data_IF_448221344364
#
_entry.id   IF_448221344364
#
_cell.length_a   1.000
_cell.length_b   1.000
_cell.length_c   1.000
_cell.angle_alpha   90.00
_cell.angle_beta   90.00
_cell.angle_gamma   90.00
#
_symmetry.space_group_name_H-M   'P 1'
#
loop_
_entity.id
_entity.type
_entity.pdbx_description
1 polymer ?
#
# COMPACT_ATOMS: atom_id res chain seq x y z
N UNK A 1 41.27 24.18 -29.54
CA UNK A 1 40.98 24.34 -27.71
C UNK A 1 39.05 23.80 -27.73
N UNK A 2 38.47 22.82 -27.63
CA UNK A 2 37.43 22.14 -27.58
C UNK A 2 37.34 21.52 -25.68
N UNK A 3 36.05 21.25 -25.66
CA UNK A 3 35.46 20.80 -24.51
C UNK A 3 35.30 21.17 -23.23
N UNK A 4 34.01 21.02 -22.43
CA UNK A 4 32.90 19.66 -22.56
C UNK A 4 31.68 20.58 -21.98
N UNK A 5 30.64 20.95 -22.60
CA UNK A 5 29.43 21.27 -22.09
C UNK A 5 28.74 19.88 -21.35
N UNK A 6 28.60 19.40 -20.16
CA UNK A 6 28.20 17.88 -19.94
C UNK A 6 26.69 18.51 -19.14
N UNK A 7 25.98 18.06 -20.21
CA UNK A 7 24.34 17.87 -20.46
C UNK A 7 24.08 16.70 -19.58
N UNK A 8 23.51 16.65 -18.30
CA UNK A 8 23.28 15.99 -17.42
C UNK A 8 22.07 15.07 -18.10
N UNK A 9 21.24 15.00 -19.17
CA UNK A 9 20.32 14.34 -20.04
C UNK A 9 21.29 13.03 -20.15
N UNK A 10 20.63 12.24 -19.80
CA UNK A 10 20.06 10.10 -20.11
C UNK A 10 20.82 9.36 -19.08
N UNK A 11 20.82 9.52 -17.86
CA UNK A 11 20.90 8.95 -16.45
C UNK A 11 19.80 8.82 -15.77
N UNK A 12 18.44 9.25 -16.23
CA UNK A 12 17.26 8.79 -15.35
C UNK A 12 16.16 7.84 -16.30
N UNK A 13 16.88 7.28 -17.48
CA UNK A 13 15.85 5.90 -18.64
C UNK A 13 16.73 4.79 -18.51
N UNK A 14 17.90 4.69 -17.53
CA UNK A 14 17.76 3.83 -17.64
C UNK A 14 18.10 2.67 -16.64
N UNK A 15 17.02 2.34 -15.79
CA UNK A 15 16.53 1.30 -14.74
C UNK A 15 14.68 1.18 -14.57
N UNK A 16 14.89 -0.01 -16.17
CA UNK A 16 13.89 -1.25 -15.71
C UNK A 16 14.36 -2.14 -15.34
N UNK A 17 13.62 -2.78 -14.48
CA UNK A 17 13.56 -4.11 -13.91
C UNK A 17 14.56 -4.50 -13.22
N UNK A 18 15.69 -3.75 -12.63
CA UNK A 18 16.72 -4.33 -11.71
C UNK A 18 16.59 -3.17 -10.65
N UNK A 19 16.99 -4.14 -9.05
CA UNK A 19 16.65 -3.57 -8.17
C UNK A 19 15.82 -3.20 -6.94
N UNK A 20 15.39 -3.77 -6.39
CA UNK A 20 15.62 -4.72 -5.11
C UNK A 20 15.25 -4.37 -3.90
N UNK A 21 14.00 -5.41 -3.61
CA UNK A 21 13.40 -5.75 -2.43
C UNK A 21 14.39 -6.41 -1.51
N UNK A 22 14.91 -5.73 -0.78
CA UNK A 22 15.74 -6.16 0.63
C UNK A 22 15.07 -5.43 2.10
N UNK A 23 13.98 -5.87 2.19
CA UNK A 23 12.90 -5.10 3.65
C UNK A 23 13.60 -6.27 4.28
N UNK A 24 14.94 -5.81 5.26
CA UNK A 24 15.37 -6.64 6.20
C UNK A 24 15.01 -5.21 7.12
N UNK A 25 14.44 -6.05 8.19
CA UNK A 25 14.03 -5.55 9.81
C UNK A 25 14.59 -4.22 10.09
N UNK A 26 13.66 -3.43 10.05
CA UNK A 26 13.67 -1.79 11.09
C UNK A 26 11.78 -2.12 11.59
N UNK A 27 12.02 -2.09 12.48
CA UNK A 27 10.53 -2.01 13.44
C UNK A 27 9.91 -0.78 13.00
N UNK A 28 8.40 -1.50 12.68
CA UNK A 28 8.24 -0.09 12.11
C UNK A 28 7.67 1.18 13.06
N UNK A 29 8.04 2.11 13.19
CA UNK A 29 7.60 3.58 13.44
C UNK A 29 6.31 3.74 13.40
N UNK A 30 5.37 2.64 12.33
CA UNK A 30 3.91 2.66 12.80
C UNK A 30 3.68 2.55 14.47
N UNK A 31 4.09 1.82 15.13
CA UNK A 31 3.72 1.50 16.85
C UNK A 31 3.50 3.07 16.86
N UNK A 32 4.64 4.19 17.33
CA UNK A 32 4.89 5.75 17.66
C UNK A 32 3.27 6.33 17.13
N UNK A 33 2.99 6.30 15.32
CA UNK A 33 2.14 7.47 15.02
C UNK A 33 1.14 7.28 16.20
N UNK A 34 0.51 5.72 15.87
CA UNK A 34 -0.87 5.46 16.29
C UNK A 34 -0.91 5.44 17.94
N UNK A 35 0.30 4.97 19.06
CA UNK A 35 0.06 5.56 20.36
C UNK A 35 -0.15 7.01 20.58
N UNK A 36 0.09 7.62 19.56
CA UNK A 36 0.04 9.48 19.64
C UNK A 36 -1.84 9.67 19.28
N UNK A 37 -2.59 8.84 18.57
CA UNK A 37 -4.31 9.16 18.64
C UNK A 37 -4.84 9.18 19.85
N UNK A 38 -5.12 10.14 20.14
CA UNK A 38 -5.98 10.00 21.23
C UNK A 38 -7.36 10.21 21.01
N UNK A 39 -7.80 8.91 21.21
CA UNK A 39 -9.17 8.41 21.28
C UNK A 39 -9.70 9.46 22.72
N UNK A 40 -10.58 10.09 22.16
CA UNK A 40 -11.38 10.34 23.97
C UNK A 40 -11.81 8.94 24.56
N UNK A 41 -11.30 8.26 25.40
CA UNK A 41 -11.52 7.52 26.04
C UNK A 41 -12.60 7.72 26.98
N UNK A 42 -13.74 7.94 26.50
CA UNK A 42 -15.01 8.09 27.75
C UNK A 42 -14.77 6.88 28.82
N UNK A 43 -14.66 7.86 29.96
CA UNK A 43 -13.76 7.00 31.03
C UNK A 43 -15.82 6.40 31.51
N UNK A 44 -15.33 4.79 31.40
CA UNK A 44 -16.86 4.80 32.01
C UNK A 44 -17.32 5.20 33.38
N UNK A 45 -18.40 5.96 33.10
CA UNK A 45 -19.60 6.44 34.29
C UNK A 45 -20.17 5.24 34.10
N UNK A 46 -20.33 4.58 35.57
CA UNK A 46 -21.19 3.65 35.85
C UNK A 46 -22.78 4.10 35.77
N UNK A 47 -23.39 4.41 34.74
CA UNK A 47 -24.37 5.32 34.71
C UNK A 47 -24.77 4.51 33.28
N UNK A 48 -24.55 3.86 32.67
CA UNK A 48 -24.42 3.34 31.49
C UNK A 48 -24.95 2.06 31.92
N UNK A 49 -25.79 1.22 32.35
CA UNK A 49 -26.58 0.00 32.48
C UNK A 49 -26.77 -0.28 31.04
N UNK A 50 -25.97 -1.58 30.25
CA UNK A 50 -26.19 -2.29 29.36
C UNK A 50 -27.40 -1.93 28.83
N UNK A 51 -27.06 -0.91 27.11
CA UNK A 51 -27.76 -1.82 26.25
C UNK A 51 -26.09 -2.56 25.58
N UNK A 52 -26.51 -4.26 26.39
CA UNK A 52 -25.71 -5.31 25.89
C UNK A 52 -26.02 -5.11 24.29
N UNK A 53 -25.38 -5.22 23.55
CA UNK A 53 -25.52 -4.94 22.20
C UNK A 53 -25.54 -6.17 21.88
N UNK A 54 -26.51 -7.25 21.43
CA UNK A 54 -26.85 -8.79 21.28
C UNK A 54 -26.04 -8.92 20.77
N UNK A 55 -25.54 -10.55 20.90
CA UNK A 55 -24.38 -11.27 20.48
C UNK A 55 -24.74 -11.15 19.01
N UNK A 56 -26.10 -11.21 18.33
CA UNK A 56 -26.84 -10.61 17.00
C UNK A 56 -26.21 -9.52 16.49
N UNK A 57 -26.58 -8.60 17.30
CA UNK A 57 -25.92 -7.56 16.23
C UNK A 57 -24.39 -7.25 16.11
N UNK A 58 -23.61 -7.36 17.23
CA UNK A 58 -22.35 -7.53 16.98
C UNK A 58 -21.88 -8.31 15.81
N UNK A 59 -22.45 -9.44 15.35
CA UNK A 59 -21.99 -10.15 14.44
C UNK A 59 -22.38 -9.65 12.77
N UNK A 60 -22.78 -8.70 12.95
CA UNK A 60 -23.32 -8.24 11.74
C UNK A 60 -22.58 -6.82 11.47
N UNK A 61 -22.26 -5.86 12.90
CA UNK A 61 -21.15 -5.17 12.66
C UNK A 61 -19.89 -5.45 11.95
N UNK A 62 -19.45 -6.87 12.87
CA UNK A 62 -18.44 -7.31 12.30
C UNK A 62 -18.40 -7.97 11.01
N UNK A 63 -19.03 -8.77 10.37
CA UNK A 63 -19.32 -8.80 8.80
C UNK A 63 -19.10 -7.17 7.84
N UNK A 64 -19.98 -6.74 8.59
CA UNK A 64 -19.91 -5.11 7.85
C UNK A 64 -18.28 -4.30 7.73
N UNK A 65 -17.79 -4.42 8.88
CA UNK A 65 -16.05 -4.41 9.31
C UNK A 65 -15.52 -5.06 8.01
N UNK A 66 -15.63 -6.51 8.07
CA UNK A 66 -15.19 -7.52 6.95
C UNK A 66 -15.10 -6.79 5.99
N UNK A 67 -16.41 -6.58 4.91
CA UNK A 67 -17.10 -6.38 3.88
C UNK A 67 -15.69 -4.93 3.63
N UNK A 68 -16.30 -4.36 4.52
CA UNK A 68 -15.56 -2.88 4.05
C UNK A 68 -13.96 -2.89 3.68
N UNK A 69 -13.04 -3.89 4.46
CA UNK A 69 -11.91 -4.43 4.48
C UNK A 69 -11.70 -4.62 2.91
N UNK A 70 -12.81 -5.89 2.67
CA UNK A 70 -12.61 -6.34 1.71
C UNK A 70 -12.91 -5.85 0.20
N UNK A 71 -13.72 -4.83 0.40
CA UNK A 71 -14.03 -3.85 -1.36
C UNK A 71 -12.55 -3.17 -1.17
N UNK A 72 -12.67 -2.35 -0.18
CA UNK A 72 -11.25 -0.64 0.36
C UNK A 72 -9.80 -1.56 -0.42
N UNK A 73 -9.91 -3.11 -0.31
CA UNK A 73 -8.96 -3.39 -0.60
C UNK A 73 -8.77 -4.21 -1.95
N UNK A 74 -9.46 -4.77 -2.45
CA UNK A 74 -9.69 -4.87 -3.95
C UNK A 74 -9.76 -3.67 -4.80
N UNK A 75 -10.27 -2.38 -4.33
CA UNK A 75 -10.41 -1.14 -4.84
C UNK A 75 -8.95 -0.73 -5.37
N UNK A 76 -7.90 -1.33 -3.91
CA UNK A 76 -6.30 -1.21 -4.45
C UNK A 76 -5.80 -0.11 -3.18
N UNK A 77 -6.95 0.32 -2.25
CA UNK A 77 -6.54 1.63 -1.32
C UNK A 77 -5.38 1.08 -0.23
N UNK A 78 -4.61 2.08 0.08
CA UNK A 78 -3.43 1.83 1.28
C UNK A 78 -3.74 1.11 2.33
N UNK A 79 -3.05 0.16 3.06
CA UNK A 79 -3.45 -0.44 4.36
C UNK A 79 -3.82 0.77 5.38
N UNK A 80 -3.14 1.98 5.40
CA UNK A 80 -2.97 2.99 6.28
C UNK A 80 -4.64 3.60 6.36
N UNK A 81 -5.36 3.64 5.08
CA UNK A 81 -6.00 4.61 4.60
C UNK A 81 -7.61 3.53 5.08
N UNK A 82 -7.49 2.05 4.95
CA UNK A 82 -8.39 1.29 5.55
C UNK A 82 -8.14 0.98 7.18
N UNK A 83 -7.48 0.59 7.24
CA UNK A 83 -7.02 1.24 8.91
C UNK A 83 -8.05 2.02 9.53
N UNK A 84 -7.95 3.52 9.08
CA UNK A 84 -8.59 4.43 9.49
C UNK A 84 -9.78 4.82 9.30
N UNK A 85 -10.56 3.95 8.14
CA UNK A 85 -11.75 4.00 7.94
C UNK A 85 -12.50 2.45 8.62
N UNK A 86 -11.38 1.39 8.76
CA UNK A 86 -12.46 0.77 9.89
C UNK A 86 -12.35 1.31 11.45
N UNK A 87 -11.63 2.04 11.79
CA UNK A 87 -11.71 2.56 13.02
C UNK A 87 -13.38 3.45 13.08
N UNK A 88 -12.68 4.61 12.20
CA UNK A 88 -14.07 5.31 11.76
C UNK A 88 -15.50 4.68 11.75
N UNK A 89 -15.47 3.39 10.83
CA UNK A 89 -16.55 2.85 11.07
C UNK A 89 -17.17 2.42 12.41
N UNK A 90 -16.19 2.03 13.28
CA UNK A 90 -16.64 0.78 14.24
C UNK A 90 -16.84 2.10 15.71
N UNK A 91 -16.48 3.63 15.20
CA UNK A 91 -16.63 4.43 15.82
C UNK A 91 -17.87 4.90 15.75
N UNK A 92 -18.59 5.44 14.61
CA UNK A 92 -19.66 5.93 14.08
C UNK A 92 -20.78 4.72 14.59
N UNK A 93 -20.98 3.32 14.56
CA UNK A 93 -21.79 2.41 15.50
C UNK A 93 -21.83 2.28 16.61
N UNK A 94 -20.89 3.17 17.44
CA UNK A 94 -21.29 3.50 19.14
C UNK A 94 -20.57 1.94 19.56
N UNK A 95 -19.52 0.99 18.94
CA UNK A 95 -19.16 -0.26 19.51
C UNK A 95 -17.93 0.14 19.91
N UNK A 96 -17.40 -0.86 20.98
CA UNK A 96 -15.92 -1.15 22.03
C UNK A 96 -15.68 -1.98 21.23
N UNK A 97 -14.36 -1.09 20.97
CA UNK A 97 -13.21 -2.39 19.89
C UNK A 97 -12.88 -3.54 21.49
N UNK A 98 -12.82 -3.27 22.68
CA UNK A 98 -12.62 -4.43 23.39
C UNK A 98 -14.16 -4.98 23.53
N UNK A 99 -15.12 -4.51 23.48
CA UNK A 99 -16.26 -5.90 23.49
C UNK A 99 -15.96 -6.63 22.20
N UNK A 100 -15.46 -5.88 20.70
CA UNK A 100 -15.49 -6.70 19.38
C UNK A 100 -14.04 -7.71 19.81
N UNK A 101 -13.22 -7.27 20.55
CA UNK A 101 -11.86 -8.25 20.73
C UNK A 101 -12.32 -9.19 21.57
N UNK A 102 -12.98 -9.51 22.42
CA UNK A 102 -13.48 -10.16 23.57
C UNK A 102 -14.58 -11.37 22.66
N UNK A 103 -15.64 -10.37 22.07
CA UNK A 103 -16.56 -11.42 20.84
C UNK A 103 -15.52 -12.04 19.82
N UNK A 104 -14.74 -11.99 19.44
CA UNK A 104 -13.93 -12.36 17.96
C UNK A 104 -13.19 -13.27 18.87
N UNK A 105 -12.49 -13.16 20.01
CA UNK A 105 -11.88 -14.11 21.10
C UNK A 105 -12.27 -15.79 21.22
N UNK A 106 -13.81 -15.44 21.60
CA UNK A 106 -14.96 -16.63 21.31
C UNK A 106 -15.32 -16.81 20.49
N UNK A 107 -15.62 -16.14 18.79
CA UNK A 107 -16.33 -16.51 17.91
C UNK A 107 -15.83 -17.57 16.36
N UNK A 108 -14.73 -18.66 16.80
CA UNK A 108 -13.85 -18.66 16.11
C UNK A 108 -14.30 -19.81 15.60
N UNK A 109 -15.67 -19.63 14.94
CA UNK A 109 -16.34 -20.75 13.95
C UNK A 109 -16.38 -20.35 12.40
N UNK A 110 -16.57 -18.85 12.31
CA UNK A 110 -16.87 -18.27 11.04
C UNK A 110 -15.59 -17.81 10.54
N UNK A 111 -15.02 -17.66 9.23
CA UNK A 111 -13.42 -17.41 8.72
C UNK A 111 -13.74 -15.44 8.76
N UNK A 112 -14.82 -14.61 8.79
CA UNK A 112 -14.91 -13.06 8.99
C UNK A 112 -14.39 -12.99 10.42
N UNK A 113 -14.62 -13.53 11.11
CA UNK A 113 -14.65 -13.15 12.87
C UNK A 113 -13.05 -13.67 13.29
N UNK A 114 -12.64 -14.86 12.28
CA UNK A 114 -11.13 -15.37 12.74
C UNK A 114 -10.29 -14.82 12.34
N UNK A 115 -10.53 -13.85 10.78
CA UNK A 115 -10.07 -13.30 10.07
C UNK A 115 -9.96 -11.65 10.78
N UNK A 116 -11.02 -11.44 11.49
CA UNK A 116 -10.83 -9.86 11.57
C UNK A 116 -9.83 -9.99 13.20
N UNK A 117 -9.89 -11.01 13.91
CA UNK A 117 -9.26 -11.73 14.67
C UNK A 117 -7.94 -11.96 14.64
N UNK A 118 -7.35 -12.01 13.48
CA UNK A 118 -6.17 -11.97 12.91
C UNK A 118 -5.31 -10.83 12.62
N UNK A 119 -6.47 -9.67 12.42
CA UNK A 119 -6.78 -8.52 11.99
C UNK A 119 -5.59 -7.69 12.74
N UNK A 120 -7.00 -7.89 14.17
CA UNK A 120 -6.57 -6.93 15.06
C UNK A 120 -5.03 -7.71 15.74
N UNK A 121 -4.98 -9.02 15.74
CA UNK A 121 -3.56 -9.55 16.31
C UNK A 121 -2.39 -8.80 15.37
N UNK A 122 -2.20 -8.93 14.17
CA UNK A 122 -1.40 -7.84 13.41
C UNK A 122 -1.38 -6.69 13.44
N UNK A 123 -2.08 -6.14 13.92
CA UNK A 123 -2.28 -4.11 13.87
C UNK A 123 -1.84 -4.03 15.13
N UNK A 124 -2.16 -4.96 16.57
CA UNK A 124 -1.98 -4.95 17.68
C UNK A 124 -3.16 -3.80 18.34
N UNK A 125 -4.82 -4.01 17.95
CA UNK A 125 -5.76 -3.53 18.03
C UNK A 125 -6.33 -3.63 19.71
N UNK A 126 -6.14 -3.46 20.60
CA UNK A 126 -6.48 -3.68 21.79
C UNK A 126 -5.41 -5.23 22.26
N UNK A 127 -4.14 -5.41 22.07
CA UNK A 127 -3.67 -6.62 21.69
C UNK A 127 -2.16 -5.70 21.71
N UNK A 128 -1.22 -7.02 22.05
CA UNK A 128 0.13 -6.40 21.73
C UNK A 128 0.70 -6.91 20.05
N UNK A 129 1.23 -6.27 19.15
CA UNK A 129 1.35 -6.69 18.07
C UNK A 129 1.98 -8.36 17.82
N UNK A 130 1.25 -9.17 17.19
CA UNK A 130 1.43 -10.38 17.09
C UNK A 130 1.14 -11.21 15.70
N UNK A 131 2.57 -10.88 14.71
CA UNK A 131 2.18 -11.40 13.45
C UNK A 131 2.12 -13.09 13.39
N UNK A 132 2.92 -14.06 13.89
CA UNK A 132 2.81 -14.93 14.46
C UNK A 132 1.17 -15.46 14.47
N UNK A 133 0.94 -14.92 15.64
CA UNK A 133 -0.79 -15.45 15.76
C UNK A 133 -1.83 -14.81 14.47
N UNK A 134 -1.67 -13.61 13.87
CA UNK A 134 -1.94 -13.66 12.93
C UNK A 134 -2.14 -14.21 11.89
N UNK A 135 -0.76 -15.08 11.79
CA UNK A 135 -0.50 -15.95 10.30
C UNK A 135 -1.33 -16.69 10.72
N UNK A 136 -1.22 -17.47 12.11
CA UNK A 136 -2.11 -18.66 12.56
C UNK A 136 -3.21 -18.99 11.84
N UNK A 137 -4.33 -17.67 12.33
CA UNK A 137 -5.66 -17.26 11.95
C UNK A 137 -5.70 -17.01 10.82
N UNK A 138 -4.88 -16.03 10.35
CA UNK A 138 -5.45 -16.13 8.18
C UNK A 138 -5.12 -17.41 8.32
N UNK A 139 -4.28 -18.44 8.14
CA UNK A 139 -4.28 -19.87 7.26
C UNK A 139 -5.85 -20.77 7.94
N UNK A 140 -6.31 -20.39 9.25
CA UNK A 140 -7.47 -20.92 9.75
C UNK A 140 -8.33 -20.47 9.29
N UNK A 141 -8.68 -19.27 8.41
CA UNK A 141 -9.75 -18.27 8.00
C UNK A 141 -9.97 -19.30 6.82
N UNK A 142 -8.30 -19.09 5.96
CA UNK A 142 -7.91 -19.64 4.62
C UNK A 142 -9.06 -21.04 4.22
N UNK A 143 -8.59 -22.00 5.56
CA UNK A 143 -9.11 -23.30 5.25
C UNK A 143 -10.77 -23.15 5.38
N UNK A 144 -11.64 -21.59 5.59
CA UNK A 144 -12.69 -22.01 5.30
C UNK A 144 -13.02 -21.08 3.67
N UNK A 145 -12.17 -20.88 3.26
CA UNK A 145 -12.26 -20.09 2.03
C UNK A 145 -12.63 -18.35 2.51
N UNK A 146 -11.92 -17.92 3.22
CA UNK A 146 -11.62 -16.55 3.51
C UNK A 146 -10.48 -16.12 2.66
N UNK A 147 -10.82 -15.38 1.19
CA UNK A 147 -10.54 -14.53 0.37
C UNK A 147 -9.25 -13.34 0.85
N UNK A 148 -9.77 -12.63 1.84
CA UNK A 148 -8.75 -11.84 3.01
C UNK A 148 -8.10 -12.19 3.80
N UNK A 149 -8.33 -13.75 4.48
CA UNK A 149 -7.04 -14.16 4.95
C UNK A 149 -5.95 -14.51 3.99
N UNK A 150 -6.48 -15.13 2.34
CA UNK A 150 -5.31 -15.57 1.47
C UNK A 150 -4.35 -14.41 1.02
N UNK A 151 -5.66 -12.74 1.27
CA UNK A 151 -4.65 -11.66 0.58
C UNK A 151 -3.62 -11.58 1.36
N UNK A 152 -3.73 -11.55 2.81
CA UNK A 152 -2.76 -10.83 4.12
C UNK A 152 -1.97 -12.12 3.70
N UNK A 153 -2.39 -13.73 3.79
CA UNK A 153 -1.31 -14.23 3.59
C UNK A 153 -0.08 -14.41 2.46
N UNK A 154 -0.46 -13.59 1.25
CA UNK A 154 0.36 -13.69 0.03
C UNK A 154 1.16 -12.59 0.88
N UNK A 155 0.93 -11.27 1.50
CA UNK A 155 2.05 -10.36 1.58
C UNK A 155 2.82 -11.06 3.00
N UNK A 156 2.07 -11.26 4.29
CA UNK A 156 3.26 -12.71 4.77
C UNK A 156 4.07 -13.28 4.58
N UNK A 157 3.99 -14.26 3.25
CA UNK A 157 5.26 -14.45 2.76
C UNK A 157 6.02 -13.90 1.67
N UNK A 158 5.54 -13.07 1.16
CA UNK A 158 6.86 -12.35 0.14
C UNK A 158 7.62 -11.05 1.27
N UNK A 159 7.03 -10.79 2.04
CA UNK A 159 7.72 -10.19 3.11
C UNK A 159 8.43 -10.95 4.33
N UNK A 160 7.82 -12.14 4.57
CA UNK A 160 8.60 -12.97 5.62
C UNK A 160 8.45 -12.05 6.86
N UNK A 161 6.70 -11.52 7.24
CA UNK A 161 6.05 -10.79 8.36
C UNK A 161 5.55 -11.96 9.13
N UNK A 162 6.45 -12.20 10.13
CA UNK A 162 5.60 -13.28 10.86
C UNK A 162 5.65 -14.30 10.29
N UNK A 163 6.47 -14.69 10.11
CA UNK A 163 6.66 -16.09 8.64
C UNK A 163 7.78 -16.20 7.94
N UNK A 164 8.44 -17.36 7.81
CA UNK A 164 9.74 -17.71 7.03
C UNK A 164 8.95 -17.18 5.69
N UNK A 165 9.78 -16.60 4.48
CA UNK A 165 9.37 -16.11 3.07
C UNK A 165 8.99 -17.56 2.98
N UNK A 166 8.17 -17.51 1.47
CA UNK A 166 8.04 -18.52 0.76
C UNK A 166 7.12 -18.09 -0.46
N UNK A 167 8.01 -17.17 -1.01
CA UNK A 167 7.72 -17.18 -2.76
C UNK A 167 6.68 -18.21 -3.65
N UNK A 168 6.79 -19.26 -3.54
CA UNK A 168 6.36 -20.37 -3.94
C UNK A 168 4.46 -19.99 -3.39
N UNK A 169 4.16 -20.29 -2.29
CA UNK A 169 3.05 -20.12 -1.57
C UNK A 169 2.15 -18.74 -1.98
N UNK A 170 2.93 -18.36 -1.76
CA UNK A 170 2.41 -16.91 -2.31
C UNK A 170 1.61 -16.70 -3.58
N UNK A 171 2.98 -16.84 -4.38
CA UNK A 171 2.32 -17.25 -5.94
C UNK A 171 1.09 -18.23 -6.07
N UNK A 172 1.13 -19.36 -5.39
CA UNK A 172 -0.11 -20.60 -5.72
C UNK A 172 -1.51 -19.54 -5.14
N UNK A 173 -1.45 -18.77 -3.76
CA UNK A 173 -2.38 -18.18 -3.67
C UNK A 173 -2.98 -17.23 -4.38
N UNK A 174 -1.96 -16.44 -4.94
CA UNK A 174 -2.76 -15.58 -5.70
C UNK A 174 -3.10 -15.75 -6.84
N UNK A 175 -2.08 -17.22 -7.58
CA UNK A 175 -3.52 -18.09 -8.85
C UNK A 175 -4.75 -18.36 -7.85
N UNK A 176 -5.17 -18.86 -6.95
CA UNK A 176 -6.26 -19.16 -6.51
C UNK A 176 -7.32 -17.97 -6.13
N UNK A 177 -7.01 -16.86 -5.73
CA UNK A 177 -7.80 -15.22 -5.91
C UNK A 177 -7.53 -14.86 -7.30
N UNK A 178 -6.92 -15.13 -8.14
CA UNK A 178 -7.59 -15.19 -9.63
C UNK A 178 -8.25 -15.71 -10.48
N UNK A 179 -9.06 -16.96 -10.02
CA UNK A 179 -9.58 -17.92 -10.32
C UNK A 179 -11.50 -17.28 -9.64
N UNK A 180 -11.19 -16.85 -8.44
CA UNK A 180 -12.22 -16.23 -7.92
C UNK A 180 -12.02 -14.66 -8.71
N UNK A 181 -11.59 -14.51 -9.43
CA UNK A 181 -11.73 -12.78 -9.79
C UNK A 181 -11.92 -11.79 -9.20
N UNK A 182 -10.52 -12.00 -7.74
CA UNK A 182 -10.38 -11.17 -6.84
C UNK A 182 -9.79 -9.88 -7.29
N UNK A 183 -9.71 -8.63 -7.28
CA UNK A 183 -9.11 -7.83 -8.10
C UNK A 183 -7.46 -7.89 -7.24
N UNK A 184 -7.67 -7.66 -6.22
CA UNK A 184 -6.23 -7.33 -5.46
C UNK A 184 -5.27 -8.72 -5.36
N UNK A 185 -6.00 -10.21 -5.64
CA UNK A 185 -4.84 -11.09 -6.03
C UNK A 185 -4.52 -11.33 -7.22
N UNK A 186 -5.23 -10.91 -8.09
CA UNK A 186 -5.14 -10.60 -9.52
C UNK A 186 -3.93 -9.72 -9.60
N UNK A 187 -3.81 -8.42 -9.11
CA UNK A 187 -2.54 -7.61 -9.53
C UNK A 187 -1.53 -8.14 -8.75
N UNK A 188 -1.85 -8.90 -7.23
CA UNK A 188 -0.62 -9.68 -6.68
C UNK A 188 0.21 -10.46 -7.70
N UNK A 189 -0.74 -11.15 -8.05
CA UNK A 189 -0.22 -12.35 -9.40
C UNK A 189 0.72 -12.18 -10.29
N UNK A 190 -0.09 -10.36 -10.86
CA UNK A 190 0.79 -9.81 -12.29
C UNK A 190 1.98 -9.27 -11.66
N UNK A 191 2.21 -8.79 -10.42
CA UNK A 191 3.74 -8.58 -9.68
C UNK A 191 4.51 -10.01 -9.03
N UNK A 192 4.13 -11.45 -9.00
CA UNK A 192 4.68 -12.01 -8.83
C UNK A 192 5.15 -12.41 -10.40
N UNK A 193 4.79 -12.33 -11.27
CA UNK A 193 4.90 -12.34 -12.43
C UNK A 193 5.88 -12.01 -13.44
N UNK A 194 5.60 -10.12 -13.11
CA UNK A 194 6.38 -9.19 -13.48
C UNK A 194 8.35 -9.26 -12.64
N UNK A 195 8.12 -10.12 -11.91
CA UNK A 195 9.22 -9.87 -10.62
C UNK A 195 10.02 -11.44 -10.69
N UNK A 196 8.84 -12.46 -11.06
CA UNK A 196 9.70 -13.98 -10.51
C UNK A 196 9.12 -14.15 -9.11
N UNK A 197 8.77 -13.38 -8.86
CA UNK A 197 8.55 -13.76 -7.36
C UNK A 197 7.01 -15.52 -7.13
N UNK A 198 8.41 -16.70 -6.85
CA UNK A 198 7.16 -18.00 -6.48
C UNK A 198 7.17 -18.40 -8.44
N UNK A 199 7.73 -18.13 -9.48
CA UNK A 199 7.75 -18.38 -10.75
C UNK A 199 8.71 -17.37 -11.57
N UNK A 200 8.87 -17.85 -12.61
CA UNK A 200 9.35 -17.07 -13.65
C UNK A 200 9.13 -15.73 -14.48
N UNK A 201 10.14 -15.32 -14.34
CA UNK A 201 9.58 -13.47 -14.91
C UNK A 201 8.97 -13.86 -16.26
N UNK A 202 7.70 -13.30 -16.00
CA UNK A 202 6.79 -13.53 -17.67
C UNK A 202 6.12 -11.93 -17.95
N UNK A 203 7.12 -11.39 -18.09
CA UNK A 203 6.18 -9.76 -18.03
C UNK A 203 4.96 -9.34 -19.08
N UNK A 204 4.39 -9.95 -20.08
CA UNK A 204 3.31 -10.08 -20.95
C UNK A 204 2.29 -10.37 -20.15
N UNK A 205 2.62 -11.60 -18.99
CA UNK A 205 1.65 -12.10 -18.32
C UNK A 205 1.15 -11.22 -17.15
N UNK A 206 2.01 -10.46 -17.02
CA UNK A 206 1.94 -9.31 -16.10
C UNK A 206 1.38 -8.61 -16.52
N UNK A 207 1.41 -8.07 -17.75
CA UNK A 207 0.50 -6.82 -18.38
C UNK A 207 -1.13 -7.25 -18.51
N UNK A 208 -1.07 -8.69 -19.26
CA UNK A 208 -2.64 -9.24 -18.92
C UNK A 208 -3.21 -8.90 -17.62
N UNK A 209 -2.46 -9.71 -16.48
CA UNK A 209 -3.08 -9.43 -15.19
C UNK A 209 -3.58 -8.25 -14.68
N UNK A 210 -2.48 -7.37 -15.22
CA UNK A 210 -2.80 -5.50 -14.74
C UNK A 210 -3.66 -5.29 -14.88
N UNK A 211 -3.84 -5.59 -16.42
CA UNK A 211 -5.23 -5.36 -17.70
C UNK A 211 -6.27 -5.59 -16.71
N UNK A 212 -6.74 -6.98 -17.31
CA UNK A 212 -7.82 -7.58 -15.81
C UNK A 212 -8.13 -6.71 -14.52
N UNK A 213 -6.69 -6.67 -13.39
CA UNK A 213 -7.76 -5.67 -12.06
C UNK A 213 -7.91 -4.49 -12.48
N UNK A 214 -7.17 -3.96 -13.63
CA UNK A 214 -7.29 -2.54 -13.35
C UNK A 214 -9.28 -2.54 -14.59
N UNK A 215 -9.42 -3.32 -15.06
CA UNK A 215 -10.79 -3.24 -15.87
C UNK A 215 -11.59 -3.58 -14.93
N UNK A 216 -11.35 -4.35 -13.42
CA UNK A 216 -11.90 -4.74 -12.61
C UNK A 216 -11.74 -3.48 -11.16
N UNK A 217 -11.73 -2.44 -11.44
CA UNK A 217 -11.30 -1.08 -10.58
C UNK A 217 -10.46 -1.55 -9.78
N UNK A 218 -9.16 -1.99 -9.94
CA UNK A 218 -8.62 -2.04 -8.85
C UNK A 218 -7.43 -0.93 -9.50
N UNK A 219 -6.75 0.27 -8.30
CA UNK A 219 -6.38 1.22 -9.17
C UNK A 219 -4.89 1.26 -8.84
N UNK A 220 -4.11 0.28 -8.03
CA UNK A 220 -2.58 -0.58 -7.96
C UNK A 220 -2.55 -0.58 -9.47
N UNK A 221 -3.09 -1.15 -9.77
CA UNK A 221 -3.14 -2.37 -11.24
C UNK A 221 -3.46 -1.06 -12.41
N UNK A 222 -4.15 0.15 -12.08
CA UNK A 222 -4.20 1.16 -13.20
C UNK A 222 -2.98 1.60 -12.86
N UNK A 223 -2.02 1.57 -11.77
CA UNK A 223 -0.54 2.74 -11.83
C UNK A 223 0.33 1.68 -12.51
N UNK A 224 0.05 0.57 -11.93
CA UNK A 224 1.25 -0.95 -13.12
C UNK A 224 1.17 -0.93 -14.69
N UNK A 225 -0.41 -0.24 -14.74
CA UNK A 225 -0.36 -0.73 -16.34
C UNK A 225 0.03 0.53 -17.26
N UNK A 226 -0.15 1.85 -16.29
CA UNK A 226 0.63 2.89 -16.64
C UNK A 226 1.99 2.94 -16.90
N UNK A 227 2.84 2.33 -15.99
CA UNK A 227 4.07 1.50 -16.37
C UNK A 227 4.09 1.04 -17.60
N UNK A 228 3.76 -0.23 -17.84
CA UNK A 228 3.57 -0.34 -19.43
C UNK A 228 3.69 0.52 -20.34
N UNK A 229 2.93 1.03 -20.67
CA UNK A 229 2.72 2.17 -21.81
C UNK A 229 3.68 3.34 -21.80
N UNK A 230 3.68 3.48 -20.66
CA UNK A 230 5.45 4.37 -20.30
C UNK A 230 6.41 4.04 -20.92
N UNK A 231 6.56 2.57 -21.12
CA UNK A 231 7.79 2.28 -20.86
C UNK A 231 7.86 1.74 -22.40
N UNK A 232 6.87 1.28 -23.22
CA UNK A 232 6.82 0.07 -24.53
C UNK A 232 7.37 -0.94 -24.81
N UNK A 233 7.30 -1.43 -23.34
CA UNK A 233 8.18 -3.22 -23.74
C UNK A 233 7.29 -3.89 -24.70
N UNK A 234 6.24 -4.27 -23.82
CA UNK A 234 5.12 -5.44 -23.77
C UNK A 234 3.99 -4.96 -24.89
N UNK A 235 4.03 -3.19 -24.75
CA UNK A 235 2.86 -2.89 -25.90
C UNK A 235 3.44 -1.43 -26.25
N UNK A 236 2.66 -0.85 -27.24
CA UNK A 236 3.66 0.25 -28.02
C UNK A 236 3.32 1.24 -26.97
N UNK A 237 4.77 2.17 -26.85
CA UNK A 237 5.15 3.11 -25.88
C UNK A 237 3.59 4.53 -26.27
N UNK A 238 3.00 4.89 -25.20
CA UNK A 238 1.99 5.62 -25.27
C UNK A 238 1.92 6.46 -23.79
N UNK A 239 2.88 7.65 -24.18
CA UNK A 239 2.29 8.78 -23.13
C UNK A 239 1.06 9.02 -22.31
N UNK A 240 0.21 9.53 -23.38
CA UNK A 240 -1.14 9.97 -23.21
C UNK A 240 -1.80 8.85 -22.38
N UNK A 241 -1.99 8.06 -22.79
CA UNK A 241 -2.78 6.73 -22.17
C UNK A 241 -2.02 6.29 -20.67
N UNK A 242 -0.69 6.44 -20.81
CA UNK A 242 0.01 6.47 -19.44
C UNK A 242 -0.08 7.27 -18.68
N UNK A 243 -0.24 8.46 -18.74
CA UNK A 243 -0.52 9.76 -18.43
C UNK A 243 -2.15 9.89 -17.57
N UNK A 244 -3.44 9.48 -18.13
CA UNK A 244 -4.36 9.12 -18.32
C UNK A 244 -4.84 8.01 -17.06
N UNK A 245 -4.06 6.80 -16.89
CA UNK A 245 -3.89 5.87 -16.36
C UNK A 245 -3.32 6.40 -14.56
N UNK A 246 -2.25 6.69 -14.83
CA UNK A 246 -1.71 7.57 -13.41
C UNK A 246 -2.58 8.46 -13.19
N UNK A 247 -3.35 9.20 -13.53
CA UNK A 247 -4.64 10.26 -13.02
C UNK A 247 -5.79 9.86 -12.59
N UNK A 248 -6.27 8.64 -13.22
CA UNK A 248 -7.30 7.90 -12.81
C UNK A 248 -6.91 7.04 -11.49
N UNK A 249 -5.94 6.77 -11.07
CA UNK A 249 -4.91 6.02 -9.93
C UNK A 249 -4.99 6.95 -9.00
N UNK A 250 -4.28 8.01 -9.36
CA UNK A 250 -4.27 9.05 -8.09
C UNK A 250 -5.66 10.32 -7.47
N UNK A 251 -6.45 10.04 -8.54
CA UNK A 251 -7.87 10.10 -8.11
C UNK A 251 -8.28 8.84 -7.13
N UNK A 252 -8.29 7.78 -7.30
CA UNK A 252 -8.72 6.80 -6.34
C UNK A 252 -7.79 7.03 -4.71
N UNK A 253 -6.41 8.37 -5.31
CA UNK A 253 -6.19 8.37 -4.27
C UNK A 253 -4.89 7.21 -3.58
N UNK A 254 -4.42 6.78 -4.45
CA UNK A 254 -3.21 5.86 -4.91
C UNK A 254 -1.83 6.12 -4.71
N UNK A 255 -1.01 6.05 -3.61
CA UNK A 255 -0.05 7.33 -3.54
C UNK A 255 1.31 7.36 -4.72
N UNK A 256 1.66 5.80 -4.81
CA UNK A 256 1.97 5.61 -6.13
C UNK A 256 1.67 6.01 -7.26
N UNK A 257 0.61 6.04 -7.48
CA UNK A 257 -0.19 6.72 -8.94
C UNK A 257 -0.48 8.21 -8.38
N UNK A 258 -0.24 8.93 -7.34
CA UNK A 258 -0.09 10.35 -7.46
C UNK A 258 1.02 10.93 -7.54
N UNK A 259 2.41 9.86 -6.89
CA UNK A 259 3.72 10.03 -7.53
C UNK A 259 3.95 10.12 -8.83
N UNK A 260 3.29 8.76 -9.76
CA UNK A 260 3.42 9.09 -11.28
C UNK A 260 2.59 9.87 -11.80
N UNK A 261 1.48 10.69 -11.07
CA UNK A 261 1.13 11.83 -12.08
C UNK A 261 2.42 12.97 -11.82
N UNK A 262 2.35 13.20 -10.26
CA UNK A 262 3.48 14.05 -10.27
C UNK A 262 4.81 14.38 -11.23
N UNK A 263 5.25 12.90 -11.42
CA UNK A 263 6.01 12.76 -12.24
C UNK A 263 6.14 13.22 -13.99
N UNK A 264 4.48 12.95 -14.36
CA UNK A 264 4.13 13.43 -15.41
C UNK A 264 4.16 14.49 -15.57
N UNK A 265 4.01 15.64 -14.72
CA UNK A 265 4.01 17.01 -15.03
C UNK A 265 5.80 17.62 -14.74
N UNK A 266 5.81 16.92 -14.30
CA UNK A 266 7.98 17.32 -14.30
C UNK A 266 8.28 16.96 -15.51
N UNK A 267 8.39 15.54 -15.88
CA UNK A 267 8.48 15.36 -17.36
C UNK A 267 8.10 15.64 -18.59
N UNK A 268 6.82 16.04 -18.67
CA UNK A 268 6.18 16.20 -19.92
C UNK A 268 5.50 15.18 -20.03
N UNK A 269 5.54 13.88 -19.41
CA UNK A 269 4.88 12.40 -20.44
C UNK A 269 3.31 12.45 -19.95
N UNK A 270 2.93 12.50 -21.39
CA UNK A 270 1.55 12.98 -21.48
C UNK A 270 0.70 14.36 -21.51
N UNK A 271 1.44 15.22 -21.02
CA UNK A 271 0.94 16.30 -21.00
C UNK A 271 2.45 17.58 -20.53
N UNK A 272 1.65 18.64 -20.64
CA UNK A 272 2.93 20.31 -20.56
C UNK A 272 3.53 19.87 -19.43
N UNK A 273 4.72 20.47 -19.23
CA UNK A 273 5.18 20.50 -18.01
C UNK A 273 4.81 20.85 -16.68
N UNK A 274 4.69 20.79 -15.72
CA UNK A 274 4.05 22.01 -14.81
C UNK A 274 4.79 21.84 -13.23
N UNK A 275 5.77 22.30 -13.17
CA UNK A 275 6.53 22.00 -12.04
C UNK A 275 6.06 22.32 -10.33
N UNK A 276 4.95 23.50 -10.61
CA UNK A 276 4.08 23.69 -9.13
C UNK A 276 2.94 22.29 -9.12
N UNK A 277 2.61 22.12 -9.98
CA UNK A 277 1.81 20.75 -10.14
C UNK A 277 1.90 19.27 -9.53
N UNK A 278 3.52 19.36 -10.43
CA UNK A 278 4.36 18.47 -9.48
C UNK A 278 4.75 18.43 -8.51
N UNK A 279 5.23 19.72 -7.86
CA UNK A 279 5.37 19.87 -6.69
C UNK A 279 4.37 19.49 -5.88
N UNK A 280 2.84 19.68 -5.55
CA UNK A 280 1.72 19.60 -4.91
C UNK A 280 1.44 18.08 -4.96
N UNK A 281 1.29 17.52 -5.82
CA UNK A 281 1.71 15.85 -6.30
C UNK A 281 2.42 15.01 -5.20
N UNK A 282 3.54 15.38 -5.33
CA UNK A 282 4.62 15.01 -4.87
C UNK A 282 4.51 15.34 -3.28
N UNK A 283 4.06 16.40 -2.83
CA UNK A 283 3.99 17.09 -1.06
C UNK A 283 2.66 16.05 -1.04
N UNK A 284 1.61 15.80 -1.68
CA UNK A 284 0.51 14.73 -1.27
C UNK A 284 1.08 13.71 -0.58
N UNK A 285 1.86 13.08 -2.05
CA UNK A 285 2.13 11.88 -1.53
C UNK A 285 3.24 10.92 -0.85
N UNK A 286 4.00 12.32 -0.49
CA UNK A 286 5.03 12.23 0.55
C UNK A 286 4.25 12.35 2.18
N UNK A 287 3.16 12.97 2.21
CA UNK A 287 2.39 12.76 3.83
C UNK A 287 1.43 12.12 3.58
N UNK A 288 1.09 11.25 2.80
CA UNK A 288 0.59 9.80 2.78
C UNK A 288 1.92 8.34 2.60
N UNK A 289 2.98 8.76 3.48
CA UNK A 289 4.55 8.23 3.67
C UNK A 289 5.17 7.34 2.17
N UNK A 290 4.89 7.82 0.77
CA UNK A 290 5.26 7.62 -0.37
C UNK A 290 6.94 7.57 -0.02
N UNK A 291 7.87 6.64 -0.43
CA UNK A 291 8.94 7.40 -0.08
C UNK A 291 9.30 7.49 -1.24
N UNK A 292 9.57 6.90 -2.71
CA UNK A 292 9.74 8.08 -3.96
C UNK A 292 9.19 9.60 -3.98
N UNK A 293 7.99 9.76 -3.50
CA UNK A 293 7.74 11.15 -3.49
C UNK A 293 7.95 11.80 -2.19
N UNK A 294 8.60 11.41 -1.27
CA UNK A 294 9.68 11.82 -0.41
C UNK A 294 10.64 12.38 -0.57
N UNK A 295 11.56 11.17 -1.34
CA UNK A 295 12.74 11.62 -2.09
C UNK A 295 12.49 12.98 -3.23
N UNK A 296 11.83 12.63 -3.95
CA UNK A 296 11.68 13.48 -5.26
C UNK A 296 11.06 15.00 -4.56
N UNK A 297 10.14 15.01 -3.65
CA UNK A 297 10.16 16.30 -2.67
C UNK A 297 11.22 16.99 -2.19
N UNK A 298 12.01 16.21 -1.66
CA UNK A 298 13.57 16.29 -1.36
C UNK A 298 14.31 17.10 -2.02
N UNK A 299 14.46 16.93 -3.48
CA UNK A 299 14.84 17.09 -4.57
C UNK A 299 14.49 18.76 -5.45
N UNK A 300 13.13 18.44 -5.29
CA UNK A 300 12.95 19.54 -5.58
C UNK A 300 12.82 20.92 -4.54
N UNK A 301 12.95 20.72 -3.46
CA UNK A 301 13.43 21.36 -2.34
C UNK A 301 15.05 22.01 -2.24
N UNK A 302 15.90 21.13 -2.50
CA UNK A 302 17.38 20.96 -2.72
C UNK A 302 17.66 22.07 -4.03
N UNK A 303 17.08 21.69 -5.37
CA UNK A 303 17.13 22.09 -6.43
C UNK A 303 16.47 23.52 -6.74
N UNK A 304 15.85 23.78 -5.80
CA UNK A 304 14.68 24.87 -6.24
C UNK A 304 14.32 24.87 -7.47
N UNK A 305 13.37 23.71 -8.14
CA UNK A 305 12.89 23.32 -9.40
C UNK A 305 11.56 23.92 -9.39
N UNK A 306 10.86 24.86 -9.42
CA UNK A 306 9.73 25.35 -9.61
C UNK A 306 8.93 25.81 -8.27
N UNK A 307 9.95 25.78 -7.01
CA UNK A 307 9.86 26.52 -5.81
C UNK A 307 11.05 27.18 -5.51
N UNK A 308 11.02 27.48 -4.11
CA UNK A 308 12.00 28.16 -3.71
C UNK A 308 12.80 27.06 -3.17
N UNK A 309 14.20 27.28 -3.39
CA UNK A 309 15.40 26.02 -2.45
C UNK A 309 14.91 26.37 -1.26
N UNK A 310 15.07 25.08 -0.47
CA UNK A 310 15.06 25.17 0.97
C UNK A 310 15.55 23.77 1.45
N UNK A 311 17.13 23.79 1.90
CA UNK A 311 18.06 22.99 2.00
C UNK A 311 17.81 22.32 3.41
N UNK A 312 16.84 23.08 4.45
CA UNK A 312 16.22 22.45 5.58
C UNK A 312 15.31 20.86 5.42
N UNK A 313 14.59 21.79 4.46
CA UNK A 313 12.99 20.97 4.14
C UNK A 313 13.87 19.72 3.04
N UNK A 314 14.83 20.15 2.54
CA UNK A 314 15.36 18.70 1.33
C UNK A 314 15.92 17.34 2.42
N UNK A 315 16.26 17.97 3.31
CA UNK A 315 16.72 16.81 4.66
C UNK A 315 16.25 16.42 5.30
N UNK A 316 14.97 17.12 5.60
CA UNK A 316 14.23 16.96 6.44
C UNK A 316 13.16 15.47 5.40
N UNK A 317 13.05 15.60 4.48
CA UNK A 317 11.80 14.89 3.09
C UNK A 317 13.58 13.52 3.10
N UNK A 318 14.32 13.83 2.78
CA UNK A 318 14.93 13.04 2.48
C UNK A 318 15.71 11.64 3.74
N UNK A 319 15.57 12.16 5.08
CA UNK A 319 15.54 11.47 6.27
C UNK A 319 14.14 10.50 6.01
N UNK A 320 12.89 11.39 5.80
CA UNK A 320 11.41 10.84 5.69
C UNK A 320 11.76 9.19 4.97
N UNK A 321 12.11 9.66 3.77
CA UNK A 321 12.22 8.48 2.63
C UNK A 321 13.04 7.32 2.94
N UNK A 322 14.46 7.72 3.54
CA UNK A 322 15.77 6.87 3.88
C UNK A 322 15.37 6.32 5.43
N UNK A 323 14.49 6.65 5.86
CA UNK A 323 13.53 5.71 7.43
C UNK A 323 12.84 4.94 6.45
N UNK A 324 11.87 4.95 5.66
CA UNK A 324 10.88 3.85 4.52
C UNK A 324 12.43 3.37 3.76
N UNK A 325 13.46 3.04 3.80
CA UNK A 325 14.57 1.74 3.25
C UNK A 325 14.66 2.86 1.95
N UNK A 326 14.63 3.81 1.12
CA UNK A 326 14.74 4.34 -0.01
C UNK A 326 16.38 4.42 -0.44
N UNK A 327 16.95 4.02 -0.86
CA UNK A 327 18.02 3.37 -1.27
C UNK A 327 18.66 5.43 -1.58
N UNK A 328 18.12 5.51 -2.56
CA UNK A 328 18.80 7.09 -3.29
C UNK A 328 18.76 7.96 -2.16
N UNK A 329 17.89 8.08 -1.29
CA UNK A 329 17.57 9.13 -0.50
C UNK A 329 18.89 8.77 0.70
N UNK A 330 18.75 7.64 1.25
CA UNK A 330 19.99 7.19 2.28
C UNK A 330 21.14 7.54 1.59
N UNK A 331 21.32 7.69 0.42
CA UNK A 331 22.67 7.92 -0.45
C UNK A 331 23.44 9.37 -0.49
N UNK A 332 21.95 10.20 -0.96
CA UNK A 332 21.72 11.47 -0.30
C UNK A 332 21.93 12.02 0.48
N UNK A 333 21.78 11.32 1.95
CA UNK A 333 22.55 12.39 3.40
C UNK A 333 23.98 11.38 3.72
N UNK A 334 24.35 10.53 2.64
CA UNK A 334 25.89 10.77 3.09
C UNK A 334 26.46 11.80 2.55
N UNK A 335 26.21 12.54 1.17
CA UNK A 335 26.49 13.80 0.47
C UNK A 335 26.24 14.81 1.05
N UNK A 336 25.22 15.27 1.65
CA UNK A 336 24.88 16.60 2.57
C UNK A 336 25.72 16.37 3.95
#
# INVERSE_FOLDING_TARGET
MSEQVVTNKDNYSRLSYKQELNLTNSEPQIIKYFDNMKLKEIEPTTQNIHESIFEEDLSIVINEVVRLIFEELNQGKEEHVIKKHVFDFINDHNVCLKEIFIWLSNNQNNSDSIYLFGYFHYYGIKTKINKQNAFELYLKATELRNDLAQLELINMYMDGEGVEKDHKKAFELSKDLEKGETPSGINKLGYCYGNGIGTDINVKKAFELYQKAADLGNIRALCNLGLFYKNGKVVAKDNDKAFELFKKSAEGEFSGGITMLGRCYELGIGTSIDKKMSFELYQKAANMRNDVAQFNLALMYEIGNGIKSDMNKAIYWYKKSAELGNKYAQNKLLQI
#
